data_IF_664990734790
#
_entry.id   IF_664990734790
#
_cell.length_a   1.000
_cell.length_b   1.000
_cell.length_c   1.000
_cell.angle_alpha   90.00
_cell.angle_beta   90.00
_cell.angle_gamma   90.00
#
_symmetry.space_group_name_H-M   'P 1'
#
loop_
_entity.id
_entity.type
_entity.pdbx_description
1 polymer ?
#
# COMPACT_ATOMS: atom_id res chain seq x y z
N UNK A 1 29.34 -12.29 10.90
CA UNK A 1 29.92 -11.01 10.34
C UNK A 1 28.84 -10.61 9.78
N UNK A 2 29.24 -9.14 9.49
CA UNK A 2 28.16 -8.63 8.99
C UNK A 2 27.74 -9.30 7.26
N UNK A 3 27.01 -9.92 6.63
CA UNK A 3 26.70 -10.05 5.21
C UNK A 3 27.21 -9.32 4.43
N UNK A 4 27.92 -8.56 3.36
CA UNK A 4 28.13 -7.64 2.80
C UNK A 4 27.06 -6.91 1.98
N UNK A 5 25.83 -8.36 1.66
CA UNK A 5 24.67 -7.42 0.42
C UNK A 5 23.72 -7.46 1.16
N UNK A 6 23.49 -7.54 2.65
CA UNK A 6 21.87 -7.40 3.02
C UNK A 6 21.13 -6.09 2.79
N UNK A 7 20.38 -6.42 2.11
CA UNK A 7 19.34 -5.27 1.84
C UNK A 7 17.96 -4.40 3.22
N UNK A 8 19.21 -2.91 2.93
CA UNK A 8 18.72 -2.38 3.96
C UNK A 8 17.37 -1.17 3.37
N UNK A 9 15.99 -1.19 4.09
CA UNK A 9 15.42 -0.89 3.83
C UNK A 9 14.75 0.44 4.81
N UNK A 10 14.33 1.20 4.63
CA UNK A 10 13.96 1.99 2.94
C UNK A 10 15.62 2.39 2.70
N UNK A 11 15.84 1.87 1.08
CA UNK A 11 16.91 2.67 0.44
C UNK A 11 17.37 3.62 0.19
N UNK A 12 16.23 5.30 0.35
CA UNK A 12 16.28 6.04 0.32
C UNK A 12 16.08 6.89 1.35
N UNK A 13 16.76 7.76 1.47
CA UNK A 13 16.55 8.76 2.54
C UNK A 13 15.15 9.63 2.67
N UNK A 14 14.40 9.36 4.24
CA UNK A 14 13.53 10.15 4.03
C UNK A 14 13.04 11.22 3.33
N UNK A 15 13.99 12.41 2.77
CA UNK A 15 13.57 13.28 1.73
C UNK A 15 13.10 12.86 0.45
N UNK A 16 14.00 11.71 0.04
CA UNK A 16 14.36 11.41 -1.03
C UNK A 16 12.96 10.47 -1.63
N UNK A 17 12.44 9.78 -0.50
CA UNK A 17 11.30 9.06 -0.96
C UNK A 17 10.13 9.90 -0.58
N UNK A 18 10.20 11.02 0.20
CA UNK A 18 9.04 12.64 0.10
C UNK A 18 8.76 13.19 -1.86
N UNK A 19 10.06 13.71 -1.96
CA UNK A 19 10.69 13.65 -3.89
C UNK A 19 10.03 12.94 -4.58
N UNK A 20 10.10 11.21 -4.39
CA UNK A 20 9.81 10.46 -5.11
C UNK A 20 8.52 10.18 -4.96
N UNK A 21 7.89 10.36 -4.19
CA UNK A 21 6.07 10.16 -4.01
C UNK A 21 5.88 11.98 -4.80
N UNK A 22 5.97 12.92 -4.50
CA UNK A 22 5.62 14.02 -5.64
C UNK A 22 6.07 13.49 -6.53
N UNK A 23 7.14 13.22 -7.61
CA UNK A 23 7.24 12.79 -9.04
C UNK A 23 5.93 11.96 -9.08
N UNK A 24 5.39 11.04 -8.85
CA UNK A 24 4.70 9.84 -8.40
C UNK A 24 3.68 10.19 -8.91
N UNK A 25 2.92 11.66 -8.21
CA UNK A 25 1.82 11.97 -8.60
C UNK A 25 1.94 12.85 -9.40
N UNK A 26 2.85 13.17 -9.83
CA UNK A 26 3.18 14.71 -11.09
C UNK A 26 1.83 14.47 -12.41
N UNK A 27 1.79 13.34 -12.52
CA UNK A 27 1.03 12.88 -14.08
C UNK A 27 -0.20 12.55 -13.76
N UNK A 28 -0.81 13.08 -11.97
CA UNK A 28 -1.87 12.29 -11.13
C UNK A 28 -2.62 13.36 -10.75
N UNK A 29 -4.13 12.97 -11.02
CA UNK A 29 -4.95 14.33 -10.64
C UNK A 29 -6.33 13.96 -9.36
N UNK A 30 -5.44 13.90 -7.98
CA UNK A 30 -6.62 13.36 -6.87
C UNK A 30 -8.03 13.48 -7.50
N UNK A 31 -8.55 14.73 -7.87
CA UNK A 31 -9.77 14.77 -8.32
C UNK A 31 -10.80 14.30 -9.21
N UNK A 32 -9.68 13.20 -10.08
CA UNK A 32 -10.05 12.43 -10.97
C UNK A 32 -10.03 10.98 -10.98
N UNK A 33 -9.33 10.77 -9.12
CA UNK A 33 -8.72 9.51 -9.04
C UNK A 33 -10.18 9.06 -8.80
N UNK A 34 -10.01 7.65 -9.08
CA UNK A 34 -10.99 6.14 -8.96
C UNK A 34 -10.51 5.54 -8.27
N UNK A 35 -9.20 5.68 -7.54
CA UNK A 35 -9.06 4.42 -6.46
C UNK A 35 -7.62 5.77 -5.88
N UNK A 36 -7.75 5.49 -4.49
CA UNK A 36 -6.25 5.72 -3.86
C UNK A 36 -5.28 4.83 -3.50
N UNK A 37 -4.33 5.33 -2.83
CA UNK A 37 -3.11 4.58 -2.21
C UNK A 37 -2.89 5.08 -1.02
N UNK A 38 -2.08 4.84 -0.17
CA UNK A 38 -1.17 5.50 0.98
C UNK A 38 -0.61 4.74 1.96
N UNK A 39 0.46 5.19 2.47
CA UNK A 39 1.74 4.62 2.71
C UNK A 39 1.74 5.46 4.49
N UNK A 40 1.80 4.96 5.53
CA UNK A 40 1.50 5.28 6.90
C UNK A 40 3.41 5.79 7.67
N UNK A 41 4.01 5.47 6.96
CA UNK A 41 5.74 6.12 7.04
C UNK A 41 5.46 7.42 7.64
N UNK A 42 5.92 8.11 8.47
CA UNK A 42 6.06 9.57 8.44
C UNK A 42 4.94 9.77 8.76
N UNK A 43 4.15 9.31 9.15
CA UNK A 43 2.32 9.95 9.23
C UNK A 43 1.76 9.36 10.57
N UNK A 44 1.43 10.19 11.32
CA UNK A 44 0.34 10.26 12.43
C UNK A 44 -0.89 9.16 12.21
N UNK A 45 -1.74 8.61 13.06
CA UNK A 45 -3.07 8.16 12.89
C UNK A 45 -3.82 9.17 12.43
N UNK A 46 -3.96 10.47 13.17
CA UNK A 46 -5.41 11.44 12.88
C UNK A 46 -4.68 12.14 11.03
N UNK A 47 -3.57 12.39 10.78
CA UNK A 47 -2.49 13.01 9.50
C UNK A 47 -3.51 11.81 8.28
N UNK A 48 -3.25 10.44 8.78
CA UNK A 48 -3.64 9.26 7.47
C UNK A 48 -5.49 9.85 7.58
N UNK A 49 -6.00 9.53 8.38
CA UNK A 49 -7.50 10.26 8.96
C UNK A 49 -7.89 11.09 8.50
N UNK A 50 -7.19 12.13 8.26
CA UNK A 50 -7.85 13.47 7.62
C UNK A 50 -7.45 13.24 6.14
N UNK A 51 -6.32 13.08 5.78
CA UNK A 51 -5.90 12.32 4.38
C UNK A 51 -7.25 11.81 3.82
N UNK A 52 -8.04 10.76 4.36
CA UNK A 52 -8.81 9.91 3.71
C UNK A 52 -10.27 10.54 3.88
N UNK A 53 -10.57 11.03 4.77
CA UNK A 53 -11.71 12.07 4.72
C UNK A 53 -11.63 13.43 3.90
N UNK A 54 -10.70 13.64 4.10
CA UNK A 54 -10.52 14.89 2.52
C UNK A 54 -10.54 14.86 1.01
N UNK A 55 -10.13 13.36 0.98
CA UNK A 55 -10.63 12.92 -0.13
C UNK A 55 -11.77 12.11 -0.52
N UNK A 56 -12.43 12.01 0.50
CA UNK A 56 -14.14 11.00 0.22
C UNK A 56 -13.44 9.99 0.39
N UNK A 57 -12.61 9.28 1.01
CA UNK A 57 -12.70 7.73 0.74
C UNK A 57 -13.89 7.02 1.61
N UNK A 58 -14.11 5.76 0.97
CA UNK A 58 -15.06 5.45 1.92
C UNK A 58 -14.74 4.29 2.60
N UNK A 59 -14.04 3.25 1.67
CA UNK A 59 -13.29 2.20 2.16
C UNK A 59 -11.90 2.06 2.44
N UNK A 60 -10.92 2.13 3.81
CA UNK A 60 -9.51 1.77 3.67
C UNK A 60 -9.44 0.42 3.65
N UNK A 61 -8.32 -0.28 2.80
CA UNK A 61 -7.85 -1.31 2.15
C UNK A 61 -6.93 -1.57 2.48
N UNK A 62 -6.90 -2.31 4.03
CA UNK A 62 -5.37 -3.22 4.36
C UNK A 62 -4.37 -3.89 3.97
N UNK A 63 -3.53 -3.74 2.77
CA UNK A 63 -2.92 -4.99 1.72
C UNK A 63 -1.94 -5.25 2.71
N UNK A 64 -1.40 -4.95 3.89
CA UNK A 64 -0.24 -5.99 4.18
C UNK A 64 -0.94 -7.21 4.69
N UNK A 65 0.34 -7.97 4.73
CA UNK A 65 0.00 -9.09 5.08
C UNK A 65 -0.33 -9.77 6.37
N UNK A 66 0.49 -9.08 7.12
CA UNK A 66 0.11 -9.07 8.82
C UNK A 66 0.18 -7.25 9.58
N UNK A 67 -0.86 -7.05 9.30
CA UNK A 67 -1.31 -5.19 9.42
C UNK A 67 -0.88 -5.49 11.28
N UNK A 68 -0.08 -6.20 11.90
CA UNK A 68 0.56 -5.87 13.34
C UNK A 68 1.71 -5.04 13.63
N UNK A 69 1.81 -3.75 14.16
CA UNK A 69 3.17 -2.62 14.20
C UNK A 69 3.07 -2.97 15.66
N UNK A 70 3.99 -3.22 15.94
CA UNK A 70 4.77 -2.97 17.99
C UNK A 70 5.25 -1.42 18.24
N UNK A 71 5.67 0.02 17.05
CA UNK A 71 6.02 0.61 17.55
C UNK A 71 5.02 1.46 17.00
N UNK A 72 3.96 1.10 16.52
CA UNK A 72 2.58 2.14 16.53
C UNK A 72 1.24 1.40 16.61
N UNK A 73 0.92 1.46 18.01
CA UNK A 73 0.20 0.11 18.26
C UNK A 73 -1.70 0.59 17.40
N UNK A 74 -1.39 2.21 17.04
CA UNK A 74 -2.87 2.62 16.97
C UNK A 74 -3.02 2.09 15.05
N UNK A 75 -1.56 1.70 14.72
CA UNK A 75 -1.72 1.13 13.08
C UNK A 75 -1.60 -0.35 12.88
N UNK A 76 -2.02 -1.39 13.95
CA UNK A 76 -2.33 -2.31 14.02
C UNK A 76 -4.14 -2.53 13.86
N UNK A 77 -4.50 -3.70 13.26
CA UNK A 77 -5.95 -4.24 12.59
C UNK A 77 -6.57 -3.44 13.76
N UNK A 78 -7.14 -3.92 14.76
CA UNK A 78 -8.07 -3.94 15.34
C UNK A 78 -7.97 -2.33 15.61
N UNK A 79 -6.94 -1.71 16.24
CA UNK A 79 -6.94 -0.30 16.56
C UNK A 79 -7.21 0.75 15.38
N UNK A 80 -7.07 0.36 14.17
CA UNK A 80 -6.75 1.25 13.02
C UNK A 80 -8.45 1.22 12.04
N UNK A 81 -8.87 -0.10 12.31
CA UNK A 81 -10.02 -0.81 11.57
C UNK A 81 -11.46 0.25 12.86
N UNK A 82 -11.08 0.63 14.07
CA UNK A 82 -12.28 1.32 14.57
C UNK A 82 -11.89 2.83 14.51
N UNK A 83 -10.54 3.17 14.83
CA UNK A 83 -10.24 4.58 14.18
C UNK A 83 -10.95 5.21 13.11
N UNK A 84 -11.18 4.08 11.78
CA UNK A 84 -11.64 4.46 10.25
C UNK A 84 -13.00 4.07 10.68
N UNK A 85 -13.27 3.16 11.49
CA UNK A 85 -14.75 2.97 11.68
C UNK A 85 -15.32 4.28 12.20
N UNK A 86 -14.98 4.84 13.03
CA UNK A 86 -15.56 5.81 13.68
C UNK A 86 -15.53 7.00 13.41
N UNK A 87 -14.59 7.17 12.03
CA UNK A 87 -15.08 8.52 10.35
C UNK A 87 -16.16 8.16 9.62
N UNK A 88 -16.64 6.67 9.87
CA UNK A 88 -17.62 6.54 9.10
C UNK A 88 -17.25 5.83 7.71
N UNK A 89 -15.85 5.47 7.78
CA UNK A 89 -15.53 4.50 6.67
C UNK A 89 -15.34 2.80 6.63
N UNK A 90 -15.35 2.19 5.67
CA UNK A 90 -15.59 0.64 6.05
C UNK A 90 -13.57 0.91 6.14
N UNK A 91 -13.39 -0.62 6.98
CA UNK A 91 -11.92 -1.01 6.96
C UNK A 91 -12.35 -2.81 6.55
N UNK A 92 -11.36 -3.06 5.55
CA UNK A 92 -11.21 -4.23 4.61
C UNK A 92 -9.81 -4.64 5.20
N UNK A 93 -9.81 -5.68 5.47
CA UNK A 93 -7.65 -6.13 5.78
C UNK A 93 -8.07 -7.33 4.20
N UNK A 94 -7.57 -7.21 3.61
CA UNK A 94 -6.99 -8.08 2.51
C UNK A 94 -4.94 -8.95 2.32
N UNK A 95 -4.98 -9.68 3.54
CA UNK A 95 -3.68 -9.99 3.16
C UNK A 95 -3.51 -10.93 2.22
N UNK A 96 -3.72 -11.22 1.24
CA UNK A 96 -3.57 -11.98 0.15
C UNK A 96 -2.95 -10.78 -0.55
N UNK A 97 -3.03 -9.65 -1.00
CA UNK A 97 -2.60 -8.72 -1.63
C UNK A 97 -1.21 -8.10 -0.71
N UNK A 98 -0.79 -8.87 0.24
CA UNK A 98 0.47 -8.88 0.78
C UNK A 98 1.33 -9.68 0.68
N UNK A 99 2.80 -9.01 0.75
CA UNK A 99 4.12 -10.02 0.77
C UNK A 99 4.06 -10.53 1.92
N UNK A 100 4.30 -11.90 1.50
CA UNK A 100 4.53 -12.69 2.71
C UNK A 100 6.15 -12.38 3.22
N UNK A 101 6.04 -13.28 4.30
CA UNK A 101 7.24 -12.73 5.63
C UNK A 101 8.58 -13.40 5.09
N UNK A 102 8.41 -14.97 4.29
CA UNK A 102 9.44 -15.15 3.47
C UNK A 102 10.19 -15.19 2.51
N UNK A 103 9.21 -14.39 1.90
CA UNK A 103 9.79 -13.52 0.73
C UNK A 103 10.35 -12.48 1.17
N UNK A 104 9.98 -11.59 1.86
CA UNK A 104 10.31 -10.26 2.07
C UNK A 104 11.72 -10.50 3.22
N UNK A 105 12.01 -12.03 3.98
CA UNK A 105 13.80 -12.25 4.34
C UNK A 105 14.58 -12.90 3.24
N UNK A 106 14.03 -13.24 2.04
CA UNK A 106 14.69 -13.60 1.05
C UNK A 106 15.09 -12.28 0.38
N UNK A 107 14.20 -11.66 -0.26
CA UNK A 107 14.88 -10.16 -0.49
C UNK A 107 15.81 -9.68 0.35
N UNK A 108 15.79 -10.22 1.63
CA UNK A 108 16.75 -9.17 2.72
C UNK A 108 18.16 -10.27 2.50
N UNK A 109 18.07 -11.49 2.48
CA UNK A 109 19.22 -12.23 1.99
C UNK A 109 19.47 -12.09 0.81
N UNK A 110 19.03 -12.61 -0.33
CA UNK A 110 19.85 -11.66 -1.55
C UNK A 110 20.25 -10.06 -2.47
N UNK A 111 19.99 -9.55 -1.21
CA UNK A 111 20.17 -8.04 -1.06
C UNK A 111 19.39 -7.22 -2.21
N UNK A 112 18.03 -8.21 -2.65
CA UNK A 112 17.70 -7.50 -3.81
C UNK A 112 15.97 -7.53 -3.71
N UNK A 113 15.13 -6.34 -4.30
CA UNK A 113 13.75 -6.53 -3.93
C UNK A 113 13.23 -7.48 -5.01
N UNK A 114 13.73 -7.54 -6.67
CA UNK A 114 13.55 -8.24 -7.67
C UNK A 114 13.16 -9.33 -6.76
N UNK A 115 13.03 -10.25 -6.60
CA UNK A 115 12.62 -11.63 -5.64
C UNK A 115 10.78 -11.30 -4.96
N UNK A 116 11.03 -10.06 -4.49
CA UNK A 116 9.51 -9.64 -4.34
C UNK A 116 9.17 -9.45 -5.30
N UNK A 117 9.15 -8.39 -6.30
CA UNK A 117 8.35 -7.91 -7.54
C UNK A 117 7.86 -9.64 -8.40
N UNK A 118 8.77 -10.26 -9.02
CA UNK A 118 9.02 -11.54 -9.30
C UNK A 118 7.37 -12.23 -8.97
N UNK A 119 7.54 -12.28 -7.42
CA UNK A 119 6.66 -12.98 -6.90
C UNK A 119 5.08 -12.30 -6.72
N UNK A 120 5.44 -11.15 -6.31
CA UNK A 120 4.42 -9.98 -6.66
C UNK A 120 3.61 -10.84 -8.06
N UNK A 121 4.22 -10.43 -9.15
CA UNK A 121 3.63 -10.28 -9.89
C UNK A 121 3.10 -11.45 -10.59
N UNK A 122 3.53 -12.30 -10.67
CA UNK A 122 3.10 -14.18 -10.49
C UNK A 122 1.94 -13.93 -9.72
N UNK A 123 2.53 -14.18 -8.23
CA UNK A 123 1.45 -14.28 -7.59
C UNK A 123 -0.13 -13.87 -7.10
N UNK A 124 0.21 -12.57 -6.97
CA UNK A 124 -0.80 -11.22 -6.66
C UNK A 124 -1.21 -10.70 -8.04
N UNK A 125 -0.42 -9.73 -8.69
CA UNK A 125 -0.84 -9.14 -10.02
C UNK A 125 -2.14 -9.99 -11.06
N UNK A 126 -0.99 -11.12 -11.73
CA UNK A 126 -1.63 -12.45 -11.99
C UNK A 126 -2.87 -13.16 -12.36
N UNK A 127 -2.82 -13.08 -10.69
CA UNK A 127 -3.60 -14.35 -10.49
C UNK A 127 -4.83 -13.64 -9.28
N UNK A 128 -4.79 -12.92 -8.70
CA UNK A 128 -5.23 -12.25 -8.28
C UNK A 128 -6.85 -11.06 -8.50
N UNK A 129 -5.80 -10.64 -9.34
CA UNK A 129 -5.85 -8.73 -9.81
C UNK A 129 -7.02 -8.88 -11.24
N UNK A 130 -6.30 -10.14 -12.42
CA UNK A 130 -6.84 -10.56 -13.21
C UNK A 130 -7.95 -11.48 -13.27
N UNK A 131 -8.05 -12.42 -11.90
CA UNK A 131 -9.38 -12.89 -12.10
C UNK A 131 -10.42 -12.36 -10.90
N UNK A 132 -10.14 -11.62 -10.10
CA UNK A 132 -11.33 -10.94 -8.43
C UNK A 132 -11.43 -9.45 -8.99
N UNK A 133 -10.44 -9.05 -9.72
CA UNK A 133 -10.40 -7.35 -9.70
C UNK A 133 -12.35 -7.05 -9.92
N UNK A 134 -13.26 -7.90 -10.90
CA UNK A 134 -14.71 -6.96 -10.58
C UNK A 134 -14.98 -7.58 -8.98
N UNK A 135 -14.95 -8.77 -8.43
CA UNK A 135 -15.39 -8.96 -7.47
C UNK A 135 -15.02 -7.83 -6.36
N UNK A 136 -13.61 -7.48 -6.48
CA UNK A 136 -12.80 -6.49 -5.34
C UNK A 136 -14.03 -5.08 -5.77
N UNK A 137 -14.19 -4.47 -7.25
CA UNK A 137 -14.60 -3.33 -7.19
C UNK A 137 -16.26 -3.17 -6.97
N UNK A 138 -16.86 -4.69 -6.78
CA UNK A 138 -18.65 -4.21 -6.57
C UNK A 138 -18.41 -4.87 -5.07
N UNK A 139 -17.49 -5.19 -4.52
CA UNK A 139 -18.10 -5.83 -3.51
C UNK A 139 -17.73 -4.85 -2.22
N UNK A 140 -17.31 -3.24 -2.08
CA UNK A 140 -16.72 -2.23 -1.12
C UNK A 140 -17.40 -0.97 -1.66
N UNK A 141 -17.41 -0.13 -0.95
CA UNK A 141 -17.46 1.36 -1.53
C UNK A 141 -16.44 1.71 -1.97
N UNK A 142 -17.02 2.79 -2.55
CA UNK A 142 -15.82 3.71 -3.59
C UNK A 142 -16.51 4.98 -3.15
N UNK A 143 -14.90 6.31 -3.48
CA UNK A 143 -13.45 5.43 -2.99
C UNK A 143 -12.52 5.19 -2.59
N UNK A 144 -12.21 3.91 -2.69
CA UNK A 144 -11.37 3.16 -1.99
C UNK A 144 -9.49 3.89 -1.55
N UNK A 145 -8.88 3.40 -0.78
CA UNK A 145 -7.57 3.58 -0.34
C UNK A 145 -6.78 2.28 -0.12
N UNK A 146 -5.75 1.67 -0.79
CA UNK A 146 -4.85 0.48 -0.63
C UNK A 146 -3.80 1.39 0.52
N UNK A 147 -3.69 0.82 1.65
CA UNK A 147 -3.14 0.68 2.60
C UNK A 147 -1.76 0.28 2.69
N UNK A 148 -0.51 0.56 2.60
CA UNK A 148 0.99 -0.27 3.27
C UNK A 148 1.38 0.80 4.06
N UNK A 149 3.22 0.10 4.16
CA UNK A 149 3.84 0.88 5.37
C UNK A 149 4.57 1.58 4.81
N UNK A 150 5.27 1.34 3.71
CA UNK A 150 6.33 2.44 3.00
C UNK A 150 6.09 3.78 2.93
N UNK A 151 6.30 4.53 2.45
CA UNK A 151 6.25 6.20 2.08
C UNK A 151 6.69 6.07 0.49
N UNK A 152 7.32 5.79 -0.04
CA UNK A 152 7.67 6.07 -1.26
C UNK A 152 6.91 4.81 -1.87
N UNK A 153 5.58 5.21 -2.56
CA UNK A 153 5.36 4.34 -3.30
C UNK A 153 5.73 3.18 -4.72
N UNK A 154 6.88 3.66 -5.23
CA UNK A 154 7.69 3.17 -6.08
C UNK A 154 8.18 1.83 -5.76
N UNK A 155 8.79 1.84 -4.24
CA UNK A 155 9.70 0.85 -3.72
C UNK A 155 8.79 -0.15 -2.88
N UNK A 156 7.32 -0.21 -2.79
CA UNK A 156 6.82 -0.94 -1.91
C UNK A 156 5.58 -1.36 -2.94
N UNK A 157 4.82 -3.13 -2.52
CA UNK A 157 4.02 -3.49 -3.34
C UNK A 157 2.31 -3.04 -3.87
N UNK A 158 2.35 -1.87 -3.31
CA UNK A 158 1.36 -1.26 -3.81
C UNK A 158 1.06 -0.30 -5.06
N UNK A 159 3.11 -0.12 -5.65
CA UNK A 159 3.12 0.41 -6.65
C UNK A 159 2.71 -0.93 -7.75
N UNK A 160 2.58 -1.83 -7.73
CA UNK A 160 2.49 -3.23 -8.78
C UNK A 160 1.21 -3.41 -8.86
N UNK A 161 0.06 -3.22 -7.42
CA UNK A 161 -1.12 -2.85 -7.81
C UNK A 161 -1.49 -1.80 -8.72
N UNK A 162 -1.04 -0.54 -8.03
CA UNK A 162 -1.27 0.76 -8.71
C UNK A 162 -1.27 0.66 -10.01
N UNK A 163 0.09 0.43 -10.79
CA UNK A 163 -0.01 0.29 -12.13
C UNK A 163 -0.88 -0.77 -12.83
N UNK A 164 -1.54 -2.21 -11.99
CA UNK A 164 -2.32 -2.84 -12.63
C UNK A 164 -3.78 -2.44 -13.14
N UNK A 165 -4.09 -1.80 -12.17
CA UNK A 165 -5.37 -1.14 -11.88
C UNK A 165 -5.25 0.31 -13.13
N UNK A 166 -3.81 1.16 -13.14
CA UNK A 166 -4.05 1.88 -14.19
C UNK A 166 -3.65 1.19 -15.40
N UNK A 167 -3.01 -0.01 -15.91
CA UNK A 167 -2.96 -0.41 -17.08
C UNK A 167 -4.94 -1.25 -17.70
N UNK A 168 -5.63 -1.38 -16.33
CA UNK A 168 -7.20 -1.90 -16.40
C UNK A 168 -7.74 -0.55 -16.63
N UNK A 169 -7.50 0.83 -17.19
CA UNK A 169 -7.98 2.25 -17.38
C UNK A 169 -8.23 3.01 -16.02
N UNK A 170 -8.20 2.26 -15.16
CA UNK A 170 -8.52 3.16 -14.06
C UNK A 170 -7.46 4.41 -13.35
N UNK A 171 -8.51 5.74 -12.82
CA UNK A 171 -7.15 6.65 -12.60
C UNK A 171 -6.87 6.13 -11.11
N UNK A 172 -5.68 6.41 -10.68
CA UNK A 172 -5.17 6.38 -9.12
C UNK A 172 -4.43 7.40 -8.61
N UNK A 173 -4.71 7.78 -7.47
CA UNK A 173 -3.47 8.56 -6.46
C UNK A 173 -3.29 8.02 -5.76
N UNK A 174 -1.81 9.03 -5.39
CA UNK A 174 -1.01 8.24 -3.78
C UNK A 174 -1.37 9.71 -3.14
N UNK A 175 -1.80 9.43 -1.35
CA UNK A 175 -2.28 10.17 -0.32
C UNK A 175 -0.96 10.27 0.65
#
# INVERSE_FOLDING_TARGET
>A
MPQPNRLTLPTASAKRQAENKIIWNEARHPETAEFFTIGYTGRKLLEILELLVSHGVRTLMDIRQNPVSMYRPELSKNNLRRAVEDQGMLYNHLPELGVPRDIRAKAIETGTREVIWEWYDDQVVSSYIGSNLHRFLNTVEHPVALMCVELDPRECHRHRLFMALEQMGLRGFDL
#
